data_IF_795430162201
#
_entry.id   IF_795430162201
#
_cell.length_a   1.000
_cell.length_b   1.000
_cell.length_c   1.000
_cell.angle_alpha   90.00
_cell.angle_beta   90.00
_cell.angle_gamma   90.00
#
_symmetry.space_group_name_H-M   'P 1'
#
loop_
_entity.id
_entity.type
_entity.pdbx_description
1 polymer ?
#
# COMPACT_ATOMS: atom_id res chain seq x y z
N UNK A 1 16.52 27.42 -20.23
CA UNK A 1 16.84 25.83 -19.68
C UNK A 1 16.42 25.09 -20.42
N UNK A 2 16.35 24.11 -20.91
CA UNK A 2 16.30 23.05 -21.49
C UNK A 2 16.63 21.57 -20.85
N UNK A 3 15.74 21.05 -20.59
CA UNK A 3 15.97 19.43 -19.49
C UNK A 3 15.54 18.48 -20.50
N UNK A 4 16.51 17.80 -21.01
CA UNK A 4 16.80 16.74 -22.27
C UNK A 4 16.37 15.43 -21.57
N UNK A 5 15.40 14.31 -21.24
CA UNK A 5 15.69 13.26 -21.21
C UNK A 5 15.51 12.27 -22.26
N UNK A 6 17.12 11.39 -22.24
CA UNK A 6 16.93 10.13 -23.25
C UNK A 6 16.93 9.11 -22.61
N UNK A 7 15.89 8.44 -22.93
CA UNK A 7 15.66 6.97 -22.37
C UNK A 7 15.59 5.79 -24.17
N UNK A 8 16.47 4.66 -22.89
CA UNK A 8 17.38 3.49 -23.60
C UNK A 8 15.93 3.03 -24.37
N UNK A 9 14.63 3.13 -23.95
CA UNK A 9 13.54 2.44 -24.55
C UNK A 9 12.83 3.82 -25.12
N UNK A 10 12.12 3.11 -26.23
CA UNK A 10 11.62 4.06 -26.93
C UNK A 10 10.27 4.56 -26.38
N UNK A 11 9.53 3.66 -25.62
CA UNK A 11 8.10 4.20 -25.24
C UNK A 11 8.71 3.49 -23.95
N UNK A 12 8.31 4.95 -23.17
CA UNK A 12 8.43 4.78 -21.50
C UNK A 12 6.84 5.66 -21.67
N UNK A 13 5.78 5.10 -21.07
CA UNK A 13 4.80 5.65 -20.07
C UNK A 13 4.47 6.11 -19.06
N UNK A 14 5.78 5.51 -18.46
CA UNK A 14 6.07 5.73 -17.27
C UNK A 14 6.86 6.35 -16.20
N UNK A 15 7.80 7.43 -17.28
CA UNK A 15 8.34 8.39 -17.13
C UNK A 15 7.64 10.10 -15.79
N UNK A 16 6.27 10.06 -16.51
CA UNK A 16 5.89 11.04 -16.05
C UNK A 16 5.37 10.94 -14.01
N UNK A 17 4.99 9.48 -14.18
CA UNK A 17 4.88 8.95 -12.22
C UNK A 17 5.66 8.93 -11.85
N UNK A 18 7.40 8.60 -12.22
CA UNK A 18 8.17 8.55 -11.69
C UNK A 18 9.39 9.48 -11.81
N UNK A 19 9.48 10.32 -12.30
CA UNK A 19 9.96 11.91 -12.10
C UNK A 19 8.93 12.31 -11.11
N UNK A 20 7.76 12.11 -10.89
CA UNK A 20 6.75 12.53 -9.56
C UNK A 20 6.97 12.04 -8.49
N UNK A 21 7.40 11.17 -8.46
CA UNK A 21 7.63 10.08 -7.44
C UNK A 21 9.06 10.41 -6.51
N UNK A 22 9.60 10.33 -5.41
CA UNK A 22 10.56 10.32 -4.32
C UNK A 22 12.42 10.22 -5.28
N UNK A 23 11.43 9.07 -6.45
CA UNK A 23 13.01 8.70 -7.14
C UNK A 23 13.39 9.58 -7.73
N UNK A 24 12.71 10.91 -9.03
CA UNK A 24 12.62 11.88 -9.28
C UNK A 24 12.65 13.09 -8.62
N UNK A 25 13.35 13.26 -7.71
CA UNK A 25 13.52 14.70 -6.97
C UNK A 25 14.46 15.82 -7.68
N UNK A 26 14.16 17.29 -7.77
CA UNK A 26 14.98 17.44 -8.46
C UNK A 26 15.84 18.46 -6.90
N UNK A 27 17.53 18.11 -7.51
CA UNK A 27 18.12 19.25 -6.06
C UNK A 27 18.90 19.55 -6.72
N UNK A 28 19.49 20.39 -5.80
CA UNK A 28 20.56 21.44 -5.77
C UNK A 28 21.98 20.81 -6.40
N UNK A 29 22.74 20.95 -7.52
CA UNK A 29 24.00 20.14 -7.60
C UNK A 29 25.30 20.86 -6.43
N UNK A 30 25.02 22.36 -6.34
CA UNK A 30 26.36 22.73 -5.16
C UNK A 30 25.87 22.34 -3.77
N UNK A 31 24.81 21.78 -3.17
CA UNK A 31 24.30 21.56 -2.50
C UNK A 31 24.63 20.02 -1.89
N UNK A 32 24.21 19.00 -2.97
CA UNK A 32 23.89 17.46 -2.43
C UNK A 32 25.23 17.07 -3.71
N UNK A 33 25.73 16.42 -2.94
CA UNK A 33 26.68 15.81 -3.81
C UNK A 33 25.97 14.18 -4.56
N UNK A 34 26.65 13.96 -6.07
CA UNK A 34 25.70 13.46 -6.61
C UNK A 34 26.28 11.78 -6.13
N UNK A 35 27.24 11.24 -5.52
CA UNK A 35 27.73 10.53 -5.39
C UNK A 35 27.80 9.59 -3.66
N UNK A 36 27.06 10.79 -2.78
CA UNK A 36 26.80 10.17 -1.34
C UNK A 36 25.62 10.86 -0.99
N UNK A 37 24.91 9.92 -0.29
CA UNK A 37 23.41 10.44 0.61
C UNK A 37 24.15 11.79 1.56
N UNK A 38 23.16 12.52 1.36
CA UNK A 38 23.32 13.53 2.82
C UNK A 38 22.82 13.05 4.09
N UNK A 39 23.41 13.48 5.09
CA UNK A 39 23.00 13.06 6.79
C UNK A 39 21.78 14.39 6.99
N UNK A 40 21.13 14.07 7.46
CA UNK A 40 19.68 14.37 7.80
C UNK A 40 20.60 16.34 8.76
N UNK A 41 21.35 15.97 9.20
CA UNK A 41 21.77 17.41 9.59
C UNK A 41 22.30 18.74 8.26
N UNK A 42 22.71 17.82 7.65
CA UNK A 42 23.41 18.39 6.05
C UNK A 42 22.10 18.84 5.39
N UNK A 43 21.05 17.95 5.13
CA UNK A 43 19.77 18.78 5.11
C UNK A 43 18.90 19.60 5.29
N UNK A 44 19.08 19.63 6.74
CA UNK A 44 18.19 20.80 7.20
C UNK A 44 19.37 22.07 7.36
N UNK A 45 20.73 21.63 7.28
CA UNK A 45 21.11 23.25 7.11
C UNK A 45 21.26 23.89 6.25
N UNK A 46 21.46 23.05 5.40
CA UNK A 46 21.39 23.67 3.85
C UNK A 46 20.45 24.52 3.32
N UNK A 47 19.08 24.03 3.59
CA UNK A 47 18.07 24.83 3.42
C UNK A 47 17.61 24.88 1.80
N UNK A 48 17.96 23.70 1.24
CA UNK A 48 17.84 23.63 -0.28
C UNK A 48 16.61 23.13 -0.61
N UNK A 49 15.44 23.69 -0.29
CA UNK A 49 14.13 23.38 -0.56
C UNK A 49 13.13 24.08 -1.92
N UNK A 50 12.95 23.61 -2.34
CA UNK A 50 11.64 23.72 -3.44
C UNK A 50 10.23 23.92 -3.00
N UNK A 51 9.81 23.10 -2.08
CA UNK A 51 8.66 23.01 -2.24
C UNK A 51 8.22 24.07 -0.77
N UNK A 52 6.85 23.94 -0.89
CA UNK A 52 6.05 24.73 0.32
C UNK A 52 6.29 25.47 1.24
N UNK A 53 7.17 24.01 1.90
CA UNK A 53 7.64 24.19 3.65
C UNK A 53 9.21 23.74 3.37
N UNK A 54 9.56 24.23 4.31
CA UNK A 54 11.39 24.00 4.24
C UNK A 54 11.82 23.16 5.38
N UNK A 55 12.18 21.98 5.56
CA UNK A 55 12.70 21.26 6.75
C UNK A 55 13.42 22.00 7.83
N UNK A 56 13.10 22.07 9.36
CA UNK A 56 13.76 22.83 10.07
C UNK A 56 14.33 21.83 11.11
N UNK A 57 13.86 20.95 11.37
CA UNK A 57 14.81 20.09 12.39
C UNK A 57 14.13 18.24 11.74
N UNK A 58 14.27 17.27 11.93
CA UNK A 58 14.33 15.87 11.89
C UNK A 58 15.54 15.13 12.93
N UNK A 59 14.41 14.13 13.41
CA UNK A 59 15.40 13.20 14.35
C UNK A 59 14.28 11.76 13.88
N UNK A 60 15.45 10.93 13.48
CA UNK A 60 15.39 9.46 13.03
C UNK A 60 14.26 8.85 13.38
N UNK A 61 13.47 8.72 13.23
CA UNK A 61 11.90 7.33 13.75
C UNK A 61 11.50 8.24 15.27
N UNK A 62 11.03 9.47 14.98
CA UNK A 62 10.79 10.18 16.34
C UNK A 62 9.79 11.90 15.97
N UNK A 63 10.49 12.37 15.22
CA UNK A 63 9.71 13.69 14.68
C UNK A 63 9.97 14.05 13.39
N UNK A 64 9.79 15.35 12.79
CA UNK A 64 9.73 15.92 11.74
C UNK A 64 9.58 17.71 12.18
N UNK A 65 10.33 18.72 12.13
CA UNK A 65 9.39 19.70 12.07
C UNK A 65 9.82 20.55 10.37
N UNK A 66 8.65 21.36 10.24
CA UNK A 66 8.54 21.90 9.23
C UNK A 66 8.29 23.27 8.81
N UNK A 67 8.60 24.42 8.75
CA UNK A 67 8.19 25.44 8.53
C UNK A 67 7.78 25.73 6.92
N UNK A 68 7.10 26.94 6.62
CA UNK A 68 6.63 27.34 5.87
C UNK A 68 7.93 28.34 5.01
N UNK A 69 7.54 28.09 3.62
CA UNK A 69 8.18 28.45 2.26
C UNK A 69 7.87 29.61 1.84
N UNK A 70 8.73 30.64 2.14
CA UNK A 70 8.11 32.27 1.69
C UNK A 70 9.03 32.39 0.54
N UNK A 71 9.80 31.44 0.06
CA UNK A 71 10.36 31.65 -1.60
C UNK A 71 9.70 30.75 -2.17
N UNK A 72 8.50 29.95 -1.95
CA UNK A 72 7.62 28.94 -2.77
C UNK A 72 6.99 29.84 -4.07
N UNK A 73 7.06 29.53 -4.97
CA UNK A 73 6.78 29.84 -6.29
C UNK A 73 5.84 28.83 -7.03
N UNK A 74 5.25 27.56 -6.39
CA UNK A 74 4.90 26.76 -6.80
C UNK A 74 3.00 27.11 -6.99
N UNK A 75 2.58 25.87 -7.63
CA UNK A 75 0.93 26.27 -8.00
C UNK A 75 0.24 26.23 -6.17
N UNK A 76 0.75 25.52 -5.33
CA UNK A 76 -0.37 25.07 -3.83
C UNK A 76 0.99 25.96 -2.78
N UNK A 77 0.79 27.46 -2.46
CA UNK A 77 1.33 27.75 -1.02
C UNK A 77 1.05 27.08 -0.04
N UNK A 78 1.53 26.94 1.12
CA UNK A 78 1.63 26.86 2.79
C UNK A 78 0.47 27.39 3.55
N UNK A 79 -0.61 26.63 3.65
CA UNK A 79 -1.72 27.63 4.25
C UNK A 79 -1.13 27.56 5.99
N UNK A 80 -0.45 26.51 6.59
CA UNK A 80 -0.07 26.61 7.97
C UNK A 80 1.24 27.05 7.76
N UNK A 81 1.66 27.83 8.79
CA UNK A 81 3.15 28.37 9.57
C UNK A 81 4.36 27.26 9.71
N UNK A 82 4.12 26.54 10.05
CA UNK A 82 4.43 25.25 10.67
C UNK A 82 4.04 23.65 11.27
N UNK A 83 4.27 22.96 10.45
CA UNK A 83 3.54 21.36 10.12
C UNK A 83 4.84 20.45 11.24
N UNK A 84 4.63 19.85 12.44
CA UNK A 84 5.14 19.04 12.74
C UNK A 84 4.87 17.15 12.59
N UNK A 85 5.47 16.87 12.53
CA UNK A 85 5.24 15.30 12.36
C UNK A 85 5.75 14.35 13.50
N UNK A 86 5.23 14.04 13.88
CA UNK A 86 5.50 12.63 14.85
C UNK A 86 5.46 11.32 14.54
N UNK A 87 6.31 10.57 14.56
CA UNK A 87 6.15 8.89 14.36
C UNK A 87 6.06 8.38 15.32
N UNK A 88 4.80 7.15 15.50
CA UNK A 88 4.59 6.62 16.51
C UNK A 88 4.80 4.77 16.06
N UNK A 89 5.93 4.24 16.87
CA UNK A 89 6.03 2.66 16.90
C UNK A 89 4.80 2.27 16.69
N UNK A 90 3.85 2.37 17.67
CA UNK A 90 2.26 1.67 18.06
C UNK A 90 1.37 2.22 18.04
N UNK A 91 0.60 1.49 16.93
CA UNK A 91 -0.96 2.43 17.17
C UNK A 91 -1.71 2.04 18.04
N UNK A 92 -1.65 1.49 18.83
CA UNK A 92 -2.03 2.24 20.38
C UNK A 92 -1.96 3.28 20.75
N UNK A 93 -0.69 3.55 20.69
CA UNK A 93 -0.12 4.99 20.84
C UNK A 93 -0.59 6.08 20.33
N UNK A 94 -0.17 5.34 18.91
CA UNK A 94 -1.38 6.47 17.81
C UNK A 94 -2.56 7.14 18.09
N UNK A 95 -3.22 6.04 18.04
CA UNK A 95 -5.04 6.17 18.88
C UNK A 95 -5.24 7.44 20.03
N UNK A 96 -4.47 7.15 21.03
CA UNK A 96 -4.55 7.90 21.99
C UNK A 96 -4.36 8.99 22.07
N UNK A 97 -3.22 9.64 21.06
CA UNK A 97 -3.11 10.68 20.73
C UNK A 97 -3.71 11.72 20.06
N UNK A 98 -4.68 10.78 18.96
CA UNK A 98 -5.65 11.05 18.29
C UNK A 98 -6.67 11.82 19.22
N UNK A 99 -7.55 10.57 20.36
CA UNK A 99 -8.31 10.71 21.04
C UNK A 99 -7.80 11.78 22.64
N UNK A 100 -6.62 11.73 22.40
CA UNK A 100 -6.59 12.96 23.45
C UNK A 100 -6.09 14.40 22.67
N UNK A 101 -6.60 15.04 21.46
CA UNK A 101 -6.04 15.97 20.87
C UNK A 101 -4.44 16.42 21.16
N UNK A 102 -3.80 15.62 21.01
CA UNK A 102 -2.19 15.57 20.57
C UNK A 102 -1.50 15.86 19.51
N UNK A 103 -2.24 15.20 18.78
CA UNK A 103 -2.06 15.31 16.96
C UNK A 103 -3.45 15.91 16.48
N UNK A 104 -3.73 17.08 15.72
CA UNK A 104 -4.70 16.96 14.58
C UNK A 104 -4.88 16.36 13.94
N UNK A 105 -3.87 15.29 12.68
CA UNK A 105 -3.97 14.49 11.71
C UNK A 105 -3.27 13.22 12.06
N UNK A 106 -3.90 11.79 12.28
CA UNK A 106 -3.15 10.84 12.36
C UNK A 106 -3.45 10.07 10.73
N UNK A 107 -2.01 9.57 9.92
CA UNK A 107 -2.31 8.97 9.00
C UNK A 107 -1.64 7.79 8.87
N UNK A 108 -2.07 6.38 8.31
CA UNK A 108 -1.90 5.14 8.43
C UNK A 108 -1.77 4.52 10.02
N UNK A 109 -1.13 3.13 9.86
CA UNK A 109 -1.25 2.35 11.03
C UNK A 109 -2.11 2.52 11.94
N UNK A 110 -3.19 2.96 11.94
CA UNK A 110 -4.24 2.69 12.46
C UNK A 110 -5.14 1.00 12.06
N UNK A 111 -4.92 0.29 13.35
CA UNK A 111 -5.89 -0.68 12.76
C UNK A 111 -7.53 -0.58 12.16
N UNK A 112 -7.95 -1.28 11.31
CA UNK A 112 -9.66 -1.49 11.37
C UNK A 112 -10.68 -1.12 12.33
N UNK A 113 -10.20 -1.66 13.26
CA UNK A 113 -10.65 -1.86 14.33
C UNK A 113 -10.51 -0.61 15.32
N UNK A 114 -9.45 0.20 15.47
CA UNK A 114 -9.16 1.36 16.01
C UNK A 114 -9.61 3.13 15.13
N UNK A 115 -9.76 2.21 13.97
CA UNK A 115 -10.65 3.25 12.90
C UNK A 115 -12.07 3.29 13.45
N UNK A 116 -12.98 1.83 13.58
CA UNK A 116 -14.22 1.74 13.94
C UNK A 116 -14.20 2.50 15.02
N UNK A 117 -13.87 2.30 16.19
CA UNK A 117 -13.87 2.85 17.59
C UNK A 117 -13.80 4.46 17.19
N UNK A 118 -12.73 5.06 16.63
CA UNK A 118 -12.09 6.60 16.37
C UNK A 118 -13.66 7.12 15.62
N UNK A 119 -14.05 6.23 14.57
CA UNK A 119 -15.56 7.10 14.11
C UNK A 119 -16.93 6.99 15.03
N UNK A 120 -16.45 6.22 16.07
CA UNK A 120 -17.82 6.80 17.44
C UNK A 120 -17.31 8.67 17.89
N UNK A 121 -16.50 8.62 18.26
CA UNK A 121 -15.85 9.60 18.80
C UNK A 121 -16.27 10.76 18.08
N UNK A 122 -17.15 12.04 18.85
CA UNK A 122 -17.77 12.86 18.31
C UNK A 122 -16.20 14.01 17.70
N UNK A 123 -15.56 13.85 18.58
CA UNK A 123 -14.40 14.59 18.86
C UNK A 123 -13.50 14.57 17.59
N UNK A 124 -13.53 13.20 16.84
CA UNK A 124 -12.91 12.37 15.87
C UNK A 124 -13.65 12.86 14.52
N UNK A 125 -13.10 13.45 13.29
CA UNK A 125 -13.51 12.79 11.50
C UNK A 125 -12.64 11.81 10.74
N UNK A 126 -12.98 10.87 10.73
CA UNK A 126 -12.49 9.61 9.76
C UNK A 126 -13.04 9.96 8.32
N UNK A 127 -12.19 9.99 7.87
CA UNK A 127 -11.42 10.38 6.29
C UNK A 127 -11.28 9.65 5.43
N UNK A 128 -11.81 8.77 5.03
CA UNK A 128 -11.81 7.70 3.87
C UNK A 128 -11.32 8.27 2.15
N UNK A 129 -10.85 7.19 1.91
CA UNK A 129 -10.67 7.92 0.80
C UNK A 129 -9.84 7.07 -0.28
N UNK A 130 -9.83 6.75 -1.91
CA UNK A 130 -9.00 5.89 -2.66
C UNK A 130 -7.40 5.73 -1.80
N UNK A 131 -7.17 4.65 -2.00
CA UNK A 131 -5.74 4.23 -1.90
C UNK A 131 -4.77 3.42 -2.78
N UNK A 132 -3.27 3.57 -3.32
CA UNK A 132 -2.86 2.65 -3.83
C UNK A 132 -2.45 1.72 -3.50
N UNK A 133 -2.71 0.96 -2.43
CA UNK A 133 -2.20 -0.04 -1.39
C UNK A 133 -3.34 -0.94 -1.85
N UNK A 134 -2.18 -1.82 -1.91
CA UNK A 134 -3.65 -3.44 -2.86
C UNK A 134 -3.05 -4.56 -1.38
N UNK A 135 -3.97 -5.28 -1.00
CA UNK A 135 -3.45 -6.80 -0.09
C UNK A 135 -3.75 -7.61 -1.10
N UNK A 136 -2.77 -8.68 -1.28
CA UNK A 136 -3.24 -9.84 -2.12
C UNK A 136 -2.40 -11.50 -1.72
N UNK A 137 -2.58 -12.27 -2.42
CA UNK A 137 -1.94 -13.54 -1.96
C UNK A 137 -0.89 -13.58 -2.97
N UNK A 138 0.16 -13.90 -2.85
CA UNK A 138 1.11 -14.37 -3.71
C UNK A 138 1.65 -15.98 -3.58
N UNK A 139 1.28 -16.13 -4.71
CA UNK A 139 2.15 -18.09 -4.69
C UNK A 139 3.12 -18.09 -5.03
N UNK A 140 3.83 -18.77 -4.57
CA UNK A 140 5.61 -19.18 -5.02
C UNK A 140 5.43 -20.31 -5.36
N UNK A 141 5.47 -20.32 -6.92
CA UNK A 141 5.22 -21.20 -8.10
C UNK A 141 6.70 -22.18 -7.92
N UNK A 142 7.80 -22.06 -7.06
CA UNK A 142 8.58 -23.15 -6.77
C UNK A 142 7.96 -24.24 -6.01
N UNK A 143 7.41 -23.82 -4.36
CA UNK A 143 7.09 -24.46 -3.59
C UNK A 143 5.55 -24.87 -3.26
N UNK A 144 4.93 -24.11 -4.04
CA UNK A 144 2.94 -24.06 -3.83
C UNK A 144 2.91 -25.74 -4.16
N UNK A 145 1.88 -26.09 -3.64
CA UNK A 145 1.16 -27.45 -3.79
C UNK A 145 1.51 -27.87 -5.57
N UNK A 146 2.64 -29.11 -6.14
CA UNK A 146 2.58 -29.16 -7.39
C UNK A 146 3.52 -28.16 -7.80
N UNK A 147 3.97 -27.70 -7.34
CA UNK A 147 5.25 -26.12 -7.86
C UNK A 147 6.35 -26.90 -8.38
N UNK A 148 7.51 -26.07 -9.16
CA UNK A 148 8.16 -26.62 -10.16
C UNK A 148 9.26 -27.48 -8.88
N UNK A 149 9.56 -26.87 -7.86
CA UNK A 149 10.55 -27.68 -6.98
C UNK A 149 10.03 -29.12 -6.03
N UNK A 150 8.73 -29.13 -6.37
CA UNK A 150 8.16 -30.57 -5.60
C UNK A 150 8.30 -31.90 -6.26
N UNK A 151 8.33 -32.93 -5.41
CA UNK A 151 8.31 -34.19 -6.21
C UNK A 151 7.41 -34.78 -7.13
N UNK A 152 5.93 -33.92 -7.31
CA UNK A 152 4.80 -34.52 -7.56
C UNK A 152 4.64 -32.92 -8.61
N UNK A 153 5.73 -32.28 -9.23
CA UNK A 153 5.33 -30.83 -9.80
C UNK A 153 4.26 -31.38 -10.81
N UNK A 154 3.42 -30.59 -10.78
CA UNK A 154 2.67 -30.65 -12.35
C UNK A 154 2.24 -28.85 -12.53
N UNK A 155 2.24 -28.36 -13.78
CA UNK A 155 1.83 -27.09 -13.70
C UNK A 155 0.33 -27.17 -13.74
N UNK A 156 -0.33 -27.98 -14.18
CA UNK A 156 -1.77 -27.43 -14.65
C UNK A 156 -2.41 -27.51 -12.85
N UNK A 157 -2.12 -28.69 -12.17
CA UNK A 157 -2.36 -28.96 -10.84
C UNK A 157 -2.28 -27.92 -10.09
N UNK A 158 -0.75 -27.23 -10.06
CA UNK A 158 -0.84 -26.17 -9.61
C UNK A 158 -1.38 -24.75 -9.64
N UNK A 159 -1.96 -24.55 -11.45
CA UNK A 159 -2.99 -23.70 -11.39
C UNK A 159 -4.22 -23.82 -11.12
N UNK A 160 -4.89 -25.04 -11.00
CA UNK A 160 -6.09 -25.57 -10.58
C UNK A 160 -5.88 -25.25 -8.90
N UNK A 161 -4.95 -25.41 -8.49
CA UNK A 161 -5.36 -25.25 -6.63
C UNK A 161 -5.19 -23.63 -6.74
N UNK A 162 -4.51 -22.77 -7.04
CA UNK A 162 -4.88 -21.53 -7.68
C UNK A 162 -5.51 -20.63 -7.91
N UNK A 163 -6.64 -21.20 -8.86
CA UNK A 163 -8.28 -20.93 -9.10
C UNK A 163 -8.80 -21.39 -8.20
N UNK A 164 -8.84 -22.85 -7.61
CA UNK A 164 -9.46 -22.94 -6.44
C UNK A 164 -9.62 -21.90 -5.47
N UNK A 165 -8.73 -21.71 -4.85
CA UNK A 165 -8.40 -20.61 -4.11
C UNK A 165 -9.35 -19.33 -4.20
N UNK A 166 -8.71 -18.90 -5.33
CA UNK A 166 -9.57 -17.56 -6.17
C UNK A 166 -11.09 -17.93 -6.20
N UNK A 167 -11.37 -19.15 -6.06
CA UNK A 167 -13.23 -19.00 -6.05
C UNK A 167 -13.70 -19.45 -4.92
N UNK A 168 -12.82 -19.58 -3.45
CA UNK A 168 -13.13 -19.42 -2.45
C UNK A 168 -13.04 -18.60 -1.71
N UNK A 169 -12.51 -17.52 -1.94
CA UNK A 169 -11.87 -16.09 -1.71
C UNK A 169 -13.35 -14.89 -1.37
N UNK A 170 -14.05 -15.11 -0.10
CA UNK A 170 -15.27 -13.91 0.15
C UNK A 170 -14.47 -12.57 0.26
N UNK A 171 -14.31 -11.80 -0.90
CA UNK A 171 -13.79 -10.65 -0.46
C UNK A 171 -14.56 -9.75 -0.06
N UNK A 172 -16.16 -9.55 0.08
CA UNK A 172 -17.00 -8.86 0.56
C UNK A 172 -17.02 -8.85 2.05
N UNK A 173 -17.02 -10.06 2.41
CA UNK A 173 -16.32 -10.75 3.75
C UNK A 173 -15.30 -10.24 4.65
N UNK A 174 -14.23 -10.52 3.47
CA UNK A 174 -13.15 -9.50 3.81
C UNK A 174 -13.08 -8.01 4.10
N UNK A 175 -13.65 -7.57 3.27
CA UNK A 175 -14.13 -6.07 3.54
C UNK A 175 -14.41 -5.29 4.64
N UNK A 176 -15.86 -6.33 4.91
CA UNK A 176 -16.69 -6.17 6.14
C UNK A 176 -16.66 -6.42 7.10
N UNK A 177 -15.65 -7.81 7.11
CA UNK A 177 -16.20 -8.28 8.67
C UNK A 177 -14.25 -8.21 9.10
N UNK A 178 -13.48 -8.01 8.21
CA UNK A 178 -11.83 -8.42 8.94
C UNK A 178 -11.91 -6.85 8.77
N UNK A 179 -11.74 -6.14 7.98
CA UNK A 179 -11.50 -4.79 7.53
C UNK A 179 -11.84 -3.81 7.50
N UNK A 180 -13.60 -3.77 8.17
CA UNK A 180 -14.43 -3.11 8.71
C UNK A 180 -15.01 -1.94 7.63
N UNK A 181 -14.92 -2.40 6.18
CA UNK A 181 -15.03 -1.41 5.55
C UNK A 181 -13.86 -0.43 4.98
N UNK A 182 -12.73 -0.81 5.66
CA UNK A 182 -11.41 -0.14 5.29
C UNK A 182 -10.61 0.07 4.21
N UNK A 183 -10.95 -1.25 3.58
CA UNK A 183 -10.39 -1.75 2.47
C UNK A 183 -11.84 -2.13 1.43
N UNK A 184 -11.86 -2.25 -0.06
CA UNK A 184 -12.76 -2.60 -1.08
C UNK A 184 -11.81 -3.81 -1.82
N UNK A 185 -12.88 -4.63 -1.84
CA UNK A 185 -12.79 -5.65 -3.02
C UNK A 185 -12.18 -5.30 -4.19
N UNK A 186 -11.17 -5.99 -5.07
CA UNK A 186 -10.38 -5.71 -5.52
C UNK A 186 -10.45 -6.81 -6.59
N UNK A 187 -10.94 -6.57 -8.22
CA UNK A 187 -11.01 -7.45 -8.92
C UNK A 187 -10.06 -7.04 -10.36
N UNK A 188 -9.01 -6.23 -10.10
CA UNK A 188 -8.05 -5.87 -11.29
C UNK A 188 -6.55 -5.98 -10.32
N UNK A 189 -5.18 -5.45 -11.10
CA UNK A 189 -3.91 -5.14 -10.32
C UNK A 189 -3.72 -3.74 -10.46
N UNK A 190 -5.01 -3.08 -11.06
CA UNK A 190 -5.10 -1.66 -10.53
C UNK A 190 -6.02 -1.07 -9.65
N UNK A 191 -6.08 -0.19 -8.28
CA UNK A 191 -6.62 -0.25 -7.51
C UNK A 191 -7.44 0.79 -7.82
N UNK A 192 -9.03 0.71 -7.59
CA UNK A 192 -10.03 1.94 -7.88
C UNK A 192 -9.28 3.24 -7.68
N UNK A 193 -9.75 3.97 -8.84
CA UNK A 193 -9.17 5.65 -8.65
C UNK A 193 -8.41 5.74 -9.14
N UNK A 194 -7.40 5.14 -9.79
CA UNK A 194 -6.21 4.97 -10.51
C UNK A 194 -6.63 4.46 -11.64
N UNK A 195 -5.61 5.15 -12.96
CA UNK A 195 -5.82 5.00 -14.54
C UNK A 195 -5.83 3.31 -14.60
N UNK A 196 -6.51 3.02 -15.38
CA UNK A 196 -6.35 1.45 -15.71
C UNK A 196 -6.95 0.29 -15.12
N UNK A 197 -7.79 1.08 -14.08
CA UNK A 197 -8.39 -0.10 -12.63
C UNK A 197 -9.52 -0.31 -14.18
N UNK A 198 -9.97 -1.36 -14.15
CA UNK A 198 -11.02 -2.49 -14.67
C UNK A 198 -11.77 -3.99 -13.80
N UNK A 199 -12.73 -4.26 -13.95
CA UNK A 199 -13.20 -5.33 -12.82
C UNK A 199 -13.39 -6.43 -13.99
N UNK A 200 -12.97 -6.74 -14.47
CA UNK A 200 -12.82 -8.01 -15.63
C UNK A 200 -12.92 -8.80 -14.74
N UNK A 201 -11.83 -9.53 -13.86
CA UNK A 201 -11.67 -10.51 -13.14
C UNK A 201 -13.14 -10.57 -12.29
N UNK A 202 -13.64 -9.57 -11.78
CA UNK A 202 -15.09 -9.98 -11.07
C UNK A 202 -15.97 -11.41 -11.72
N UNK A 203 -16.06 -11.51 -12.80
CA UNK A 203 -17.04 -12.70 -13.28
C UNK A 203 -16.51 -13.73 -13.42
N UNK A 204 -14.49 -13.71 -13.27
CA UNK A 204 -13.61 -14.91 -13.69
C UNK A 204 -14.44 -15.95 -12.70
N UNK A 205 -14.15 -15.74 -11.51
CA UNK A 205 -13.83 -16.29 -10.29
C UNK A 205 -15.22 -16.18 -9.07
N UNK A 206 -15.40 -17.50 -8.21
CA UNK A 206 -16.66 -16.94 -7.34
C UNK A 206 -18.08 -17.36 -8.33
N UNK A 207 -18.82 -16.85 -8.35
CA UNK A 207 -20.02 -17.00 -8.46
C UNK A 207 -20.30 -16.00 -9.60
N UNK A 208 -19.37 -15.17 -9.55
CA UNK A 208 -18.74 -14.03 -10.82
C UNK A 208 -19.85 -12.67 -10.61
N UNK A 209 -20.10 -12.67 -9.25
CA UNK A 209 -21.00 -11.28 -8.52
C UNK A 209 -19.81 -10.89 -7.06
N UNK A 210 -18.75 -11.51 -6.77
CA UNK A 210 -18.13 -11.19 -6.00
C UNK A 210 -17.75 -12.52 -4.46
N UNK A 211 -19.45 -13.28 -4.80
CA UNK A 211 -18.92 -14.15 -3.85
C UNK A 211 -18.59 -15.47 -3.96
N UNK A 212 -17.98 -16.46 -3.09
CA UNK A 212 -17.25 -17.10 -3.60
C UNK A 212 -17.95 -18.43 -3.72
N UNK A 213 -17.54 -19.71 -4.63
CA UNK A 213 -18.50 -21.09 -5.51
C UNK A 213 -17.68 -22.05 -5.24
N UNK A 214 -18.45 -22.56 -4.24
CA UNK A 214 -17.12 -23.88 -3.37
C UNK A 214 -17.27 -25.15 -4.75
N UNK A 215 -18.59 -24.84 -5.45
CA UNK A 215 -18.98 -26.25 -6.92
C UNK A 215 -17.51 -25.63 -7.81
N UNK A 216 -17.40 -24.15 -7.90
CA UNK A 216 -16.70 -23.79 -9.00
C UNK A 216 -15.03 -24.13 -8.46
N UNK A 217 -14.48 -24.49 -7.05
CA UNK A 217 -13.44 -24.46 -6.60
C UNK A 217 -13.19 -26.01 -6.46
N UNK A 218 -14.40 -26.89 -6.45
CA UNK A 218 -14.28 -28.94 -6.35
C UNK A 218 -14.09 -28.66 -8.28
N UNK A 219 -14.86 -28.46 -9.23
CA UNK A 219 -14.93 -28.67 -10.12
C UNK A 219 -13.52 -28.55 -10.59
N UNK A 220 -12.80 -27.04 -10.76
CA UNK A 220 -11.78 -26.61 -11.50
C UNK A 220 -10.47 -27.67 -11.21
N UNK A 221 -10.26 -28.43 -9.37
CA UNK A 221 -9.24 -29.32 -8.91
C UNK A 221 -9.64 -30.67 -9.42
N UNK A 222 -11.19 -31.22 -9.28
CA UNK A 222 -11.28 -32.86 -10.13
C UNK A 222 -11.28 -32.26 -11.60
N UNK A 223 -11.65 -31.72 -12.01
CA UNK A 223 -10.90 -31.09 -13.95
C UNK A 223 -9.42 -31.66 -14.49
N UNK A 224 -8.45 -30.80 -12.81
CA UNK A 224 -7.15 -31.14 -13.26
C UNK A 224 -6.50 -32.71 -12.66
N UNK A 225 -7.34 -33.17 -12.10
CA UNK A 225 -7.41 -34.72 -11.11
C UNK A 225 -6.33 -34.34 -9.55
N UNK A 226 -6.22 -33.13 -9.22
CA UNK A 226 -6.56 -32.92 -7.83
C UNK A 226 -6.76 -33.70 -6.47
N UNK A 227 -6.26 -34.54 -6.10
CA UNK A 227 -6.66 -34.96 -5.05
C UNK A 227 -7.08 -33.73 -3.76
N UNK A 228 -7.95 -33.90 -2.95
CA UNK A 228 -8.51 -33.34 -1.65
C UNK A 228 -7.98 -34.18 -0.85
N UNK A 229 -8.07 -33.77 0.82
CA UNK A 229 -7.66 -31.89 0.79
C UNK A 229 -6.14 -31.76 0.10
N UNK A 230 -6.20 -30.18 0.17
CA UNK A 230 -4.86 -30.07 -0.31
C UNK A 230 -4.25 -28.80 0.84
N UNK A 231 -2.83 -29.41 1.06
CA UNK A 231 -2.25 -28.50 2.04
C UNK A 231 -1.89 -27.28 1.65
N UNK A 232 -2.34 -25.75 2.68
CA UNK A 232 -1.32 -25.18 2.03
C UNK A 232 -0.81 -24.16 3.12
N UNK A 233 0.05 -23.43 2.73
CA UNK A 233 1.21 -22.81 3.89
C UNK A 233 1.32 -21.68 3.36
N UNK A 234 -0.01 -20.54 4.29
CA UNK A 234 0.01 -19.10 4.30
C UNK A 234 1.17 -18.26 4.92
N UNK A 235 2.12 -17.37 4.47
CA UNK A 235 2.92 -16.90 5.12
C UNK A 235 2.57 -15.30 5.13
N UNK A 236 2.42 -14.72 6.26
CA UNK A 236 2.25 -13.33 6.34
C UNK A 236 3.36 -12.60 7.37
N UNK A 237 3.04 -11.30 7.04
CA UNK A 237 4.27 -10.30 8.26
C UNK A 237 3.34 -9.88 9.06
N UNK A 238 3.86 -10.45 10.56
CA UNK A 238 3.16 -10.15 11.81
C UNK A 238 3.52 -8.69 12.35
N UNK A 239 4.25 -7.78 12.01
CA UNK A 239 4.07 -6.39 12.28
C UNK A 239 3.58 -5.27 11.66
N UNK A 240 3.50 -4.70 10.47
CA UNK A 240 2.62 -4.03 9.24
C UNK A 240 1.61 -4.29 9.36
N UNK A 241 1.06 -5.96 8.94
CA UNK A 241 0.10 -6.84 8.34
C UNK A 241 -0.74 -7.25 9.91
N UNK A 242 -0.59 -7.30 10.79
CA UNK A 242 -0.06 -8.31 11.57
C UNK A 242 -1.15 -9.10 12.71
N UNK A 243 -2.09 -8.00 12.88
CA UNK A 243 -3.59 -7.80 13.70
C UNK A 243 -4.27 -8.55 12.63
N UNK A 244 -4.56 -8.51 11.10
CA UNK A 244 -5.64 -8.74 10.44
C UNK A 244 -5.26 -9.50 9.47
N UNK A 245 -4.20 -10.43 9.52
CA UNK A 245 -3.47 -11.14 8.50
C UNK A 245 -3.76 -12.88 8.74
N UNK A 246 -4.37 -12.68 10.19
CA UNK A 246 -4.13 -14.13 11.06
C UNK A 246 -6.00 -14.35 11.06
N UNK A 247 -6.73 -13.24 10.43
CA UNK A 247 -8.09 -13.36 11.09
C UNK A 247 -8.88 -13.62 9.53
#
# INVERSE_FOLDING_TARGET
TTVVFKDSVPFDVTLKQVMSSPAGPIVDEDTFDADKLADADTIVSKKAFAGPYTLTAFKINESAAYAKNDSYKGLTPAKNSVVQVKYFADASNLKMAVQQGQVDVAYRSLSPTDIEDLSKDSKVKVVKGPGGEERFIAFNFKIQPYGESQPDADANKAKAVRQAVANLIDREELSTKVYKGTYTPMYSFIPDGLAGHDDTLKSAYGDGNGKPSTEKAKKVLADAGVTTPVDLKLQYNNDHYGSVSAD
#
